data_IF_499554929631
#
_entry.id   IF_499554929631
#
_cell.length_a   1.000
_cell.length_b   1.000
_cell.length_c   1.000
_cell.angle_alpha   90.00
_cell.angle_beta   90.00
_cell.angle_gamma   90.00
#
_symmetry.space_group_name_H-M   'P 1'
#
loop_
_entity.id
_entity.type
_entity.pdbx_description
1 polymer ?
#
# COMPACT_ATOMS: atom_id res chain seq x y z
N UNK A 1 -15.27 -2.94 -27.05
CA UNK A 1 -14.82 -2.03 -25.43
C UNK A 1 -15.47 -1.14 -24.72
N UNK A 2 -16.02 -1.05 -23.80
CA UNK A 2 -16.97 -0.51 -22.56
C UNK A 2 -16.23 1.08 -21.79
N UNK A 3 -16.94 1.96 -22.13
CA UNK A 3 -16.14 3.32 -21.23
C UNK A 3 -16.81 2.73 -19.70
N UNK A 4 -15.58 3.56 -19.10
CA UNK A 4 -15.74 3.94 -17.62
C UNK A 4 -15.41 5.11 -17.01
N UNK A 5 -15.67 5.30 -16.11
CA UNK A 5 -15.77 6.34 -15.77
C UNK A 5 -15.28 6.42 -14.18
N UNK A 6 -14.00 6.19 -13.82
CA UNK A 6 -12.97 6.17 -12.66
C UNK A 6 -12.66 6.99 -11.95
N UNK A 7 -12.03 6.92 -10.65
CA UNK A 7 -11.23 8.25 -9.83
C UNK A 7 -10.16 7.24 -9.16
N UNK A 8 -8.77 8.20 -9.73
CA UNK A 8 -7.64 7.02 -8.78
C UNK A 8 -6.42 8.29 -8.78
N UNK A 9 -6.57 7.55 -7.52
CA UNK A 9 -5.42 9.11 -6.32
C UNK A 9 -6.40 10.51 -6.47
N UNK A 10 -7.51 10.69 -6.84
CA UNK A 10 -7.91 12.15 -6.63
C UNK A 10 -8.12 12.59 -7.66
N UNK A 11 -8.38 12.11 -9.13
CA UNK A 11 -7.83 12.68 -10.47
C UNK A 11 -9.19 11.49 -11.34
N UNK A 12 -9.88 12.17 -11.63
CA UNK A 12 -10.90 11.70 -12.57
C UNK A 12 -10.53 11.02 -14.03
N UNK A 13 -10.78 9.85 -14.78
CA UNK A 13 -10.20 9.66 -15.67
C UNK A 13 -11.60 8.53 -16.32
N UNK A 14 -11.71 9.17 -18.02
CA UNK A 14 -12.62 8.44 -18.59
C UNK A 14 -11.99 7.80 -19.80
N UNK A 15 -12.35 6.14 -19.90
CA UNK A 15 -11.55 5.82 -20.38
C UNK A 15 -12.44 4.26 -21.08
N UNK A 16 -11.76 4.00 -22.35
CA UNK A 16 -12.67 2.73 -23.31
C UNK A 16 -11.39 1.57 -23.06
N UNK A 17 -12.20 0.80 -22.10
CA UNK A 17 -11.54 -0.78 -21.71
C UNK A 17 -12.21 -1.76 -22.49
N UNK A 18 -11.39 -2.80 -22.62
CA UNK A 18 -11.93 -4.28 -22.93
C UNK A 18 -12.81 -4.66 -21.72
N UNK A 19 -13.51 -5.37 -21.53
CA UNK A 19 -14.32 -6.15 -20.58
C UNK A 19 -13.80 -7.06 -19.61
N UNK A 20 -12.77 -7.74 -20.34
CA UNK A 20 -11.69 -8.63 -19.70
C UNK A 20 -10.53 -7.88 -19.26
N UNK A 21 -10.06 -6.25 -19.07
CA UNK A 21 -9.31 -5.74 -18.74
C UNK A 21 -8.95 -5.80 -17.18
N UNK A 22 -7.97 -6.73 -16.32
CA UNK A 22 -7.91 -6.59 -15.12
C UNK A 22 -7.92 -4.74 -14.37
N UNK A 23 -8.10 -4.62 -13.39
CA UNK A 23 -7.95 -3.35 -12.45
C UNK A 23 -6.36 -3.07 -12.97
N UNK A 24 -5.52 -4.03 -12.51
CA UNK A 24 -3.92 -3.84 -12.39
C UNK A 24 -3.57 -3.89 -13.33
N UNK A 25 -3.93 -4.07 -14.97
CA UNK A 25 -3.51 -3.72 -15.87
C UNK A 25 -4.14 -2.73 -16.50
N UNK A 26 -5.16 -2.21 -16.46
CA UNK A 26 -5.71 -1.10 -16.36
C UNK A 26 -4.53 0.15 -15.47
N UNK A 27 -4.47 -0.16 -14.08
CA UNK A 27 -4.06 1.12 -13.38
C UNK A 27 -2.22 1.00 -14.13
N UNK A 28 -1.77 0.14 -14.27
CA UNK A 28 -0.29 -0.06 -15.09
C UNK A 28 0.15 0.33 -16.10
N UNK A 29 -1.09 -0.11 -17.16
CA UNK A 29 -0.39 0.20 -18.62
C UNK A 29 -1.24 1.18 -19.32
N UNK A 30 -2.66 1.63 -18.79
CA UNK A 30 -3.19 2.72 -19.23
C UNK A 30 -2.82 4.46 -18.35
N UNK A 31 -3.19 4.24 -17.24
CA UNK A 31 -2.63 5.18 -16.19
C UNK A 31 -1.46 5.36 -16.01
N UNK A 32 -0.68 4.46 -16.04
CA UNK A 32 1.25 4.84 -15.56
C UNK A 32 1.47 4.38 -14.15
N UNK A 33 0.25 4.21 -13.39
CA UNK A 33 0.13 3.65 -11.84
C UNK A 33 1.09 2.55 -11.40
N UNK A 34 2.31 2.40 -11.40
CA UNK A 34 3.16 1.11 -11.81
C UNK A 34 3.65 0.59 -10.15
N UNK A 35 3.56 1.95 -9.04
CA UNK A 35 3.78 1.42 -7.88
C UNK A 35 2.34 0.40 -7.05
N UNK A 36 1.73 -0.07 -8.17
CA UNK A 36 0.90 -0.98 -7.97
C UNK A 36 1.32 -2.40 -8.85
N UNK A 37 1.97 -3.52 -7.95
CA UNK A 37 3.28 -4.32 -8.50
C UNK A 37 2.29 -5.47 -8.57
N UNK A 38 2.65 -6.52 -9.74
CA UNK A 38 2.47 -7.55 -9.72
C UNK A 38 3.42 -8.74 -9.85
N UNK A 39 2.72 -9.75 -8.78
CA UNK A 39 3.58 -10.81 -8.31
C UNK A 39 3.19 -12.02 -8.99
N UNK A 40 1.76 -12.41 -8.25
CA UNK A 40 1.52 -13.46 -9.49
C UNK A 40 0.17 -13.30 -10.22
N UNK A 41 -0.62 -12.42 -10.26
CA UNK A 41 -1.88 -12.07 -11.22
C UNK A 41 -2.63 -13.18 -11.32
N UNK A 42 -2.68 -13.73 -9.72
CA UNK A 42 -3.40 -14.90 -9.24
C UNK A 42 -4.16 -15.07 -7.99
N UNK A 43 -4.57 -13.63 -7.55
CA UNK A 43 -4.96 -13.55 -6.06
C UNK A 43 -4.02 -14.28 -4.84
N UNK A 44 -3.06 -14.40 -5.35
CA UNK A 44 -2.18 -15.06 -4.23
C UNK A 44 -1.40 -14.64 -3.34
N UNK A 45 -0.23 -13.37 -3.83
CA UNK A 45 0.59 -12.73 -3.32
C UNK A 45 0.05 -11.43 -2.89
N UNK A 46 -0.66 -10.74 -2.83
CA UNK A 46 -0.92 -9.36 -2.32
C UNK A 46 -0.20 -7.94 -3.18
N UNK A 47 0.42 -8.73 -3.62
CA UNK A 47 1.33 -7.18 -4.02
C UNK A 47 0.49 -6.25 -4.70
N UNK A 48 -0.44 -6.58 -5.49
CA UNK A 48 -1.28 -5.70 -6.23
C UNK A 48 -2.74 -4.74 -5.26
N UNK A 49 -2.46 -5.02 -3.96
CA UNK A 49 -3.51 -4.73 -3.37
C UNK A 49 -3.63 -3.08 -3.69
N UNK A 50 -4.96 -2.35 -3.73
CA UNK A 50 -5.37 -1.07 -3.89
C UNK A 50 -6.62 -1.10 -2.89
N UNK A 51 -6.94 0.07 -2.90
CA UNK A 51 -8.30 0.51 -2.07
C UNK A 51 -9.16 0.71 -3.44
N UNK A 52 -10.12 -0.01 -3.00
CA UNK A 52 -12.00 0.47 -3.58
C UNK A 52 -12.87 0.61 -3.10
N UNK A 53 -12.55 1.67 -3.22
CA UNK A 53 -14.02 2.81 -2.55
C UNK A 53 -13.79 2.67 -1.14
N UNK A 54 -12.60 2.66 -0.33
CA UNK A 54 -11.81 2.52 0.44
C UNK A 54 -11.32 1.29 1.32
N UNK A 55 -11.84 0.35 0.45
CA UNK A 55 -11.35 -1.36 0.82
C UNK A 55 -10.28 -1.87 0.56
N UNK A 56 -9.60 -2.60 0.90
CA UNK A 56 -8.54 -3.43 0.44
C UNK A 56 -9.15 -4.66 -0.19
N UNK A 57 -8.35 -4.60 -2.01
CA UNK A 57 -8.79 -5.39 -2.47
C UNK A 57 -7.53 -5.95 -3.72
N UNK A 58 -7.56 -7.17 -3.83
CA UNK A 58 -6.45 -7.29 -5.09
C UNK A 58 -6.67 -7.06 -6.24
N UNK A 59 -6.21 -6.19 -6.85
CA UNK A 59 -6.70 -5.25 -8.15
C UNK A 59 -6.77 -6.65 -9.18
N UNK A 60 -5.87 -7.66 -9.03
CA UNK A 60 -5.93 -8.79 -10.34
C UNK A 60 -6.99 -9.76 -10.23
N UNK A 61 -7.62 -9.51 -9.60
CA UNK A 61 -8.75 -9.85 -9.03
C UNK A 61 -10.55 -9.39 -9.36
N UNK A 62 -10.38 -7.82 -9.90
CA UNK A 62 -11.37 -7.18 -10.54
C UNK A 62 -11.28 -6.92 -11.78
N UNK A 63 -12.00 -7.09 -12.04
CA UNK A 63 -12.28 -6.36 -13.97
C UNK A 63 -12.15 -4.59 -13.69
N UNK A 64 -11.49 -4.03 -14.68
CA UNK A 64 -11.44 -2.46 -14.38
C UNK A 64 -12.94 -2.11 -15.15
N UNK A 65 -13.93 -2.18 -15.55
CA UNK A 65 -15.19 -2.49 -15.98
C UNK A 65 -15.87 -1.96 -14.43
N UNK A 66 -15.48 -3.03 -13.61
CA UNK A 66 -16.44 -3.64 -12.21
C UNK A 66 -15.58 -2.24 -11.41
N UNK A 67 -14.81 -1.03 -11.55
CA UNK A 67 -14.93 -0.05 -11.05
C UNK A 67 -15.23 1.26 -11.93
N UNK A 68 -16.27 1.02 -12.61
CA UNK A 68 -16.94 2.09 -13.05
C UNK A 68 -17.70 2.69 -12.12
N UNK A 69 -17.51 4.07 -12.29
CA UNK A 69 -17.69 4.97 -10.80
C UNK A 69 -17.69 4.90 -9.17
N UNK A 70 -16.34 4.16 -9.29
CA UNK A 70 -15.91 4.41 -8.08
C UNK A 70 -14.89 4.93 -8.04
N UNK A 71 -14.15 5.13 -6.78
CA UNK A 71 -12.70 5.89 -6.44
C UNK A 71 -11.75 4.71 -6.35
N UNK A 72 -10.74 4.21 -6.65
CA UNK A 72 -9.51 3.78 -6.44
C UNK A 72 -8.48 4.54 -5.74
N UNK A 73 -7.91 3.80 -4.75
CA UNK A 73 -6.06 4.93 -4.23
C UNK A 73 -5.40 3.78 -4.46
N UNK A 74 -4.45 3.97 -5.16
CA UNK A 74 -3.41 2.89 -5.07
C UNK A 74 -2.31 3.37 -4.29
N UNK A 75 -0.46 3.17 -4.38
CA UNK A 75 -0.30 3.62 -3.11
C UNK A 75 0.56 4.78 -3.26
N UNK A 76 0.52 4.89 -4.85
CA UNK A 76 0.71 6.54 -5.14
C UNK A 76 -0.14 7.82 -4.46
N UNK A 77 -1.28 7.33 -3.88
CA UNK A 77 -1.79 8.42 -3.75
C UNK A 77 -2.00 8.21 -2.07
N UNK A 78 -1.33 7.80 -1.42
CA UNK A 78 -1.31 7.58 0.17
C UNK A 78 -0.56 8.83 0.59
N UNK A 79 0.35 9.05 0.16
CA UNK A 79 1.06 10.32 0.84
C UNK A 79 0.66 11.65 0.13
N UNK A 80 0.46 12.39 1.19
CA UNK A 80 0.23 13.86 0.76
C UNK A 80 1.01 15.08 0.90
N UNK A 81 0.47 15.72 -0.61
CA UNK A 81 1.89 16.30 -1.24
C UNK A 81 2.31 16.49 -2.31
N UNK A 82 3.30 16.78 -2.59
CA UNK A 82 3.79 16.88 -3.84
C UNK A 82 5.49 17.13 -3.86
N UNK A 83 6.36 16.32 -4.74
CA UNK A 83 7.25 16.59 -4.68
C UNK A 83 8.17 16.60 -3.33
N UNK A 84 8.93 17.46 -3.08
CA UNK A 84 9.97 17.58 -1.48
C UNK A 84 8.82 18.04 -0.16
N UNK A 85 7.65 18.54 -0.53
CA UNK A 85 6.79 19.00 0.14
C UNK A 85 5.94 17.56 0.59
N UNK A 86 5.94 16.11 -0.13
CA UNK A 86 5.48 14.87 0.37
C UNK A 86 5.45 14.36 1.63
N UNK A 87 4.40 14.49 2.29
CA UNK A 87 4.07 13.92 4.01
C UNK A 87 3.82 12.05 3.65
N UNK A 88 4.51 11.26 3.59
CA UNK A 88 4.21 10.05 4.48
C UNK A 88 3.51 9.51 5.20
N UNK A 89 2.44 8.70 4.90
CA UNK A 89 1.17 8.38 5.60
C UNK A 89 1.96 7.73 6.59
N UNK A 90 1.87 7.60 8.18
CA UNK A 90 2.47 6.94 9.25
C UNK A 90 2.54 5.56 8.99
N UNK A 91 2.21 4.58 8.49
CA UNK A 91 2.35 3.64 8.10
C UNK A 91 3.62 3.23 6.67
N UNK A 92 3.50 4.38 5.99
CA UNK A 92 4.71 4.23 5.34
C UNK A 92 5.90 4.71 5.75
N UNK A 93 6.10 5.53 6.34
CA UNK A 93 6.91 5.86 7.72
C UNK A 93 7.57 5.38 8.16
N UNK A 94 6.17 4.04 9.45
CA UNK A 94 7.07 3.22 9.95
C UNK A 94 7.61 2.02 9.19
N UNK A 95 7.23 1.71 8.27
CA UNK A 95 7.33 0.62 7.05
C UNK A 95 8.93 0.94 7.17
N UNK A 96 9.58 2.43 6.84
CA UNK A 96 10.79 2.65 6.66
C UNK A 96 11.90 2.72 8.11
N UNK A 97 11.26 3.55 8.97
CA UNK A 97 11.55 3.74 10.32
C UNK A 97 12.16 1.53 10.93
N UNK A 98 11.32 0.94 10.91
CA UNK A 98 11.27 -0.72 11.78
C UNK A 98 11.66 -0.89 10.28
N UNK A 99 12.40 -0.92 9.16
CA UNK A 99 12.76 -1.92 8.36
C UNK A 99 11.98 -2.43 7.90
N UNK A 100 10.63 -2.77 7.61
CA UNK A 100 9.35 -3.39 7.47
C UNK A 100 9.62 -3.80 6.12
N UNK A 101 10.37 -3.40 5.24
CA UNK A 101 11.13 -3.71 3.99
C UNK A 101 12.68 -4.10 3.60
N UNK A 102 12.83 -4.75 2.62
CA UNK A 102 13.80 -5.01 2.38
C UNK A 102 14.10 -4.99 0.38
N UNK A 103 13.66 -5.88 -0.62
CA UNK A 103 13.69 -5.50 -1.73
C UNK A 103 12.26 -4.89 -2.18
N UNK A 104 11.77 -4.25 -1.46
CA UNK A 104 10.34 -3.43 -1.58
C UNK A 104 9.38 -4.13 -2.60
N UNK A 105 9.34 -5.49 -3.02
CA UNK A 105 8.48 -5.77 -3.51
C UNK A 105 7.21 -6.03 -3.66
N UNK A 106 6.96 -6.46 -1.96
CA UNK A 106 5.96 -6.85 -1.97
C UNK A 106 5.29 -5.20 -0.73
N UNK A 107 6.24 -4.26 -0.95
CA UNK A 107 5.75 -3.04 0.36
C UNK A 107 4.45 -2.05 -0.35
N UNK A 108 4.31 -2.01 -1.31
CA UNK A 108 3.24 -1.61 -1.57
C UNK A 108 2.09 -2.16 -1.40
N UNK A 109 1.80 -3.38 -1.65
CA UNK A 109 0.35 -4.01 -0.74
C UNK A 109 0.42 -4.37 0.20
N UNK A 110 1.92 -4.57 0.90
CA UNK A 110 1.56 -4.39 2.24
C UNK A 110 1.06 -3.61 2.83
N UNK A 111 1.20 -2.27 2.74
CA UNK A 111 1.06 -1.04 2.99
C UNK A 111 -0.41 -0.60 2.74
N UNK A 112 -0.70 -1.05 1.62
CA UNK A 112 -2.35 -0.83 1.60
C UNK A 112 -3.49 -1.95 2.41
N UNK A 113 -2.70 -3.41 2.43
CA UNK A 113 -3.66 -4.13 3.18
C UNK A 113 -3.01 -3.35 4.89
N UNK A 114 -2.47 -2.88 5.47
CA UNK A 114 -2.00 -2.68 6.38
C UNK A 114 -2.95 -1.01 7.10
N UNK A 115 -3.00 -0.33 5.98
CA UNK A 115 -3.56 0.95 6.17
C UNK A 115 -5.43 0.65 6.26
N UNK A 116 -5.94 -0.66 5.94
CA UNK A 116 -7.27 -1.35 5.86
C UNK A 116 -7.73 -1.41 7.16
N UNK A 117 -6.01 -2.55 7.30
CA UNK A 117 -6.26 -3.29 8.89
C UNK A 117 -6.34 -2.22 9.93
N UNK A 118 -5.57 -1.11 10.02
CA UNK A 118 -5.88 0.05 11.16
C UNK A 118 -7.04 1.09 11.09
N UNK A 119 -7.75 0.46 9.84
CA UNK A 119 -9.18 1.69 9.88
C UNK A 119 -9.98 0.65 10.69
N UNK A 120 -9.81 -0.61 10.45
CA UNK A 120 -11.19 -1.85 11.43
C UNK A 120 -10.22 -2.12 12.60
N UNK A 121 -9.13 -2.12 12.91
CA UNK A 121 -8.38 -2.04 14.37
C UNK A 121 -7.46 -1.23 14.61
N UNK A 122 -7.42 -0.04 15.75
CA UNK A 122 -6.71 0.86 15.65
C UNK A 122 -5.67 0.24 16.09
N UNK A 123 -5.88 -0.48 17.25
CA UNK A 123 -4.69 -1.15 17.87
C UNK A 123 -4.43 -2.41 18.09
N UNK A 124 -3.96 -2.86 16.89
CA UNK A 124 -4.11 -4.75 16.64
C UNK A 124 -2.99 -5.18 17.79
N UNK A 125 -3.17 -5.99 18.31
CA UNK A 125 -1.84 -7.65 18.55
C UNK A 125 -1.28 -7.60 17.83
N UNK A 126 -0.25 -8.13 17.87
CA UNK A 126 0.87 -8.81 17.33
C UNK A 126 0.51 -10.02 16.45
N UNK A 127 -0.99 -10.72 16.89
CA UNK A 127 -1.40 -11.62 15.71
C UNK A 127 -2.41 -11.08 15.21
N UNK A 128 -3.05 -10.03 15.37
CA UNK A 128 -4.18 -9.66 14.76
C UNK A 128 -3.48 -9.27 13.64
N UNK A 129 -2.44 -8.55 13.93
CA UNK A 129 -1.55 -8.09 12.23
C UNK A 129 -0.89 -8.79 11.71
N UNK A 130 -0.29 -10.15 11.81
CA UNK A 130 -0.45 -11.51 11.19
C UNK A 130 -1.29 -11.72 10.48
N UNK A 131 -2.82 -12.27 10.98
CA UNK A 131 -3.53 -12.17 10.25
C UNK A 131 -4.41 -11.49 9.30
N UNK A 132 -4.21 -9.47 9.83
CA UNK A 132 -4.63 -8.69 8.42
C UNK A 132 -3.92 -8.63 7.53
N UNK A 133 -2.64 -9.19 7.44
CA UNK A 133 -1.88 -9.28 6.45
C UNK A 133 -1.52 -10.60 6.00
N UNK A 134 -2.29 -11.88 6.40
CA UNK A 134 -1.70 -13.05 5.48
C UNK A 134 -1.65 -12.87 4.49
N UNK A 135 -2.94 -12.59 4.02
CA UNK A 135 -3.07 -12.09 2.26
C UNK A 135 -1.97 -11.74 1.31
N UNK A 136 -0.58 -11.19 1.97
CA UNK A 136 0.10 -10.66 1.62
C UNK A 136 1.26 -11.01 1.81
N UNK A 137 2.25 -11.72 0.71
CA UNK A 137 3.22 -12.66 0.72
C UNK A 137 4.47 -11.55 0.62
N UNK A 138 5.49 -12.07 1.76
CA UNK A 138 6.61 -10.94 1.48
C UNK A 138 7.90 -12.44 1.65
N UNK A 139 9.05 -12.44 1.01
CA UNK A 139 9.83 -13.11 0.98
C UNK A 139 11.42 -13.09 1.63
N UNK A 140 11.25 -12.18 2.01
CA UNK A 140 12.60 -11.14 2.09
C UNK A 140 12.64 -11.04 4.55
N UNK A 141 11.77 -10.65 4.77
CA UNK A 141 11.97 -10.26 5.95
C UNK A 141 11.53 -10.74 6.97
N UNK A 142 10.76 -11.92 7.04
CA UNK A 142 10.26 -12.85 7.92
C UNK A 142 9.42 -12.06 8.79
N UNK A 143 8.66 -10.84 8.44
CA UNK A 143 6.94 -10.67 9.01
C UNK A 143 7.83 -9.77 10.27
N UNK A 144 8.95 -9.87 10.64
CA UNK A 144 8.88 -9.39 12.41
C UNK A 144 8.92 -8.05 12.22
N UNK A 145 9.63 -7.29 10.72
CA UNK A 145 9.66 -5.90 11.19
C UNK A 145 8.32 -5.32 10.35
N UNK A 146 7.77 -5.97 9.31
CA UNK A 146 6.15 -5.69 9.17
C UNK A 146 5.38 -5.72 10.14
N UNK A 147 5.49 -6.57 11.43
CA UNK A 147 4.40 -6.51 12.20
C UNK A 147 4.80 -5.65 12.68
N UNK A 148 5.60 -5.08 13.23
CA UNK A 148 6.60 -4.14 14.06
C UNK A 148 6.17 -2.73 13.46
N UNK A 149 6.47 -2.26 12.54
CA UNK A 149 5.78 -1.39 11.45
C UNK A 149 4.54 -1.28 11.72
N UNK A 150 3.65 -1.76 11.42
CA UNK A 150 2.06 -1.52 11.60
C UNK A 150 2.18 -1.25 13.12
N UNK A 151 2.61 -2.46 14.28
CA UNK A 151 1.83 -1.76 15.54
C UNK A 151 2.64 -0.44 15.75
N UNK A 152 3.88 0.32 14.98
CA UNK A 152 4.46 1.62 15.30
C UNK A 152 3.41 2.77 14.71
N UNK A 153 2.98 2.46 13.58
CA UNK A 153 1.88 2.89 12.60
C UNK A 153 1.05 3.35 13.52
N UNK A 154 -0.01 2.02 14.53
CA UNK A 154 -1.25 1.93 15.24
C UNK A 154 -0.66 3.03 16.52
N UNK A 155 0.03 3.00 17.09
CA UNK A 155 0.53 4.15 17.87
C UNK A 155 0.83 5.24 17.57
N UNK A 156 1.46 5.52 16.45
CA UNK A 156 1.25 6.95 15.81
C UNK A 156 -0.26 7.75 15.91
N UNK A 157 -0.95 7.25 15.14
CA UNK A 157 -1.96 7.20 14.62
C UNK A 157 -3.06 7.41 15.59
N UNK A 158 -3.02 6.71 16.51
CA UNK A 158 -3.40 7.28 17.92
C UNK A 158 -3.14 7.72 18.68
N UNK A 159 -1.89 8.56 19.06
CA UNK A 159 -1.68 9.34 19.62
C UNK A 159 -0.88 8.62 20.77
N UNK A 160 -0.60 7.83 21.06
CA UNK A 160 0.26 6.85 22.23
C UNK A 160 1.29 6.66 21.72
N UNK A 161 2.30 6.34 22.89
CA UNK A 161 3.65 6.05 22.69
C UNK A 161 3.92 4.84 21.94
N UNK A 162 4.59 4.36 21.58
CA UNK A 162 4.98 3.13 20.22
C UNK A 162 5.69 2.00 21.71
N UNK A 163 4.79 1.08 22.26
CA UNK A 163 5.25 0.48 23.06
C UNK A 163 5.92 -1.01 22.67
N UNK A 164 7.45 -0.61 21.74
CA UNK A 164 8.52 -1.44 21.46
C UNK A 164 9.79 -1.62 22.50
N UNK A 165 9.63 -2.50 23.49
CA UNK A 165 10.78 -2.86 24.00
C UNK A 165 12.06 -3.06 23.94
N UNK A 166 12.43 -3.12 22.01
CA UNK A 166 13.33 -3.33 21.52
C UNK A 166 13.58 -2.19 20.22
N UNK A 167 12.76 -1.07 20.46
CA UNK A 167 12.71 0.19 19.22
C UNK A 167 14.40 1.30 19.30
N UNK A 168 14.94 0.34 19.24
CA UNK A 168 16.44 1.38 19.26
C UNK A 168 15.80 2.31 18.24
N UNK A 169 16.19 4.01 18.53
CA UNK A 169 15.79 4.82 16.96
C UNK A 169 17.33 4.43 15.99
N UNK A 170 16.61 4.03 14.95
CA UNK A 170 17.73 3.73 13.90
C UNK A 170 18.31 5.37 13.34
N UNK A 171 19.25 5.54 13.71
CA UNK A 171 19.95 6.44 13.11
C UNK A 171 19.52 6.74 11.83
N UNK A 172 18.75 8.21 11.43
CA UNK A 172 18.30 8.35 10.10
C UNK A 172 19.56 9.13 9.33
N UNK A 173 19.90 8.02 8.62
CA UNK A 173 20.90 8.49 7.63
C UNK A 173 20.24 9.41 6.65
N UNK A 174 20.04 10.88 6.43
CA UNK A 174 19.64 11.29 5.47
C UNK A 174 20.17 11.25 4.35
N UNK A 175 21.12 10.61 4.05
CA UNK A 175 21.69 10.81 2.53
C UNK A 175 20.97 9.58 2.05
N UNK A 176 20.09 8.82 2.44
CA UNK A 176 19.25 7.46 1.71
C UNK A 176 17.85 7.79 1.59
N UNK A 177 17.12 9.18 1.75
CA UNK A 177 16.32 9.66 1.28
C UNK A 177 16.36 10.54 -0.11
N UNK A 178 17.18 11.06 -0.49
CA UNK A 178 17.61 11.31 -1.61
C UNK A 178 17.26 10.41 -2.36
N UNK A 179 17.80 9.22 -2.60
CA UNK A 179 17.91 7.94 -3.37
C UNK A 179 16.00 7.50 -3.79
N UNK A 180 15.52 7.46 -3.01
CA UNK A 180 13.89 6.73 -2.84
C UNK A 180 12.97 7.08 -3.55
N UNK A 181 13.32 8.49 -3.48
CA UNK A 181 12.48 10.13 -4.46
C UNK A 181 12.52 9.71 -6.10
N UNK A 182 13.15 9.32 -6.20
CA UNK A 182 13.83 9.03 -7.73
C UNK A 182 13.38 7.72 -9.00
N UNK A 183 12.67 6.92 -7.78
CA UNK A 183 12.38 5.60 -8.01
C UNK A 183 11.03 5.06 -7.91
N UNK A 184 10.00 6.28 -7.55
CA UNK A 184 8.69 5.82 -7.56
C UNK A 184 7.97 6.53 -8.24
#
# INVERSE_FOLDING_TARGET
VTQINVRVDGASYTDDVEPRTLLVHYLREQLGKVGTVVGCDTSNCGACTVHLDGQAVKSCTVFAVQADGCQVTTIEGVATGEGDSATLHPVQRAFHEMHGLQCGFCTPGMIMASIDLLKENPDPSDEEVREGIEGNLCRCTGYQNIVRAVRQAAAEMSGKAADDPQAEPAAVDTAAAEHVAVQA
#
